data_IF_843322673026
#
_entry.id   IF_843322673026
#
_cell.length_a   1.000
_cell.length_b   1.000
_cell.length_c   1.000
_cell.angle_alpha   90.00
_cell.angle_beta   90.00
_cell.angle_gamma   90.00
#
_symmetry.space_group_name_H-M   'P 1'
#
loop_
_entity.id
_entity.type
_entity.pdbx_description
1 polymer ?
#
# COMPACT_ATOMS: atom_id res chain seq x y z
N UNK A 1 52.76 62.70 -48.92
CA UNK A 1 52.53 62.89 -47.80
C UNK A 1 52.47 61.27 -46.87
N UNK A 2 52.68 61.91 -45.83
CA UNK A 2 52.99 60.40 -44.94
C UNK A 2 51.50 60.19 -44.21
N UNK A 3 50.99 58.63 -44.11
CA UNK A 3 51.00 58.46 -42.96
C UNK A 3 50.62 57.17 -42.53
N UNK A 4 51.16 55.75 -41.54
CA UNK A 4 50.96 55.16 -41.24
C UNK A 4 49.97 55.01 -40.02
N UNK A 5 49.64 53.78 -39.48
CA UNK A 5 48.97 53.52 -38.22
C UNK A 5 47.64 52.48 -39.14
N UNK A 6 47.31 51.67 -37.97
CA UNK A 6 48.11 50.33 -36.55
C UNK A 6 47.14 49.62 -36.61
N UNK A 7 47.76 48.48 -36.55
CA UNK A 7 46.73 47.15 -35.80
C UNK A 7 46.10 47.35 -34.71
N UNK A 8 44.89 47.05 -34.04
CA UNK A 8 44.24 46.48 -33.12
C UNK A 8 43.88 45.12 -33.20
N UNK A 9 44.75 44.34 -31.98
CA UNK A 9 43.82 42.94 -32.21
C UNK A 9 43.21 43.28 -30.71
N UNK A 10 42.08 42.82 -31.02
CA UNK A 10 41.07 42.62 -30.01
C UNK A 10 41.12 41.02 -29.49
N UNK A 11 41.56 41.10 -27.73
CA UNK A 11 41.32 39.37 -27.41
C UNK A 11 40.20 39.29 -26.50
N UNK A 12 39.33 38.30 -27.19
CA UNK A 12 38.21 38.17 -26.58
C UNK A 12 37.96 37.23 -25.58
N UNK A 13 37.91 36.98 -24.20
CA UNK A 13 37.92 36.19 -23.37
C UNK A 13 36.60 35.79 -22.82
N UNK A 14 37.00 34.40 -23.59
CA UNK A 14 35.53 33.55 -23.45
C UNK A 14 35.47 32.92 -21.82
N UNK A 15 34.39 33.49 -21.40
CA UNK A 15 33.85 33.15 -19.77
C UNK A 15 33.03 32.09 -19.69
N UNK A 16 33.79 31.03 -19.83
CA UNK A 16 32.93 29.39 -19.48
C UNK A 16 32.33 28.80 -18.43
N UNK A 17 30.74 29.63 -18.32
CA UNK A 17 30.19 28.80 -16.66
C UNK A 17 30.09 27.20 -16.58
N UNK A 18 30.94 26.70 -16.19
CA UNK A 18 30.54 25.17 -15.93
C UNK A 18 29.32 25.10 -14.90
N UNK A 19 28.42 24.10 -15.57
CA UNK A 19 27.43 24.17 -15.38
C UNK A 19 27.58 22.35 -13.95
N UNK A 20 27.64 22.31 -13.03
CA UNK A 20 28.00 21.27 -12.45
C UNK A 20 26.31 20.42 -12.21
N UNK A 21 26.22 19.20 -13.03
CA UNK A 21 24.55 19.29 -12.91
C UNK A 21 24.78 18.24 -11.60
N UNK A 22 23.62 18.77 -10.31
CA UNK A 22 23.53 17.86 -9.46
C UNK A 22 22.82 16.61 -10.00
N UNK A 23 23.84 15.75 -9.47
CA UNK A 23 22.99 14.34 -9.21
C UNK A 23 22.40 13.96 -8.09
N UNK A 24 21.06 14.66 -8.44
CA UNK A 24 20.11 13.94 -7.31
C UNK A 24 19.88 12.69 -7.45
N UNK A 25 20.31 12.27 -6.06
CA UNK A 25 19.64 10.97 -5.53
C UNK A 25 18.09 10.73 -6.79
N UNK A 26 18.03 10.03 -6.89
CA UNK A 26 16.29 9.53 -6.85
C UNK A 26 15.85 9.12 -5.59
N UNK A 27 14.62 9.96 -4.57
CA UNK A 27 13.95 9.73 -3.47
C UNK A 27 13.27 8.22 -3.90
N UNK A 28 13.77 6.80 -3.18
CA UNK A 28 12.64 6.02 -3.49
C UNK A 28 11.47 6.89 -3.32
N UNK A 29 10.51 6.33 -4.40
CA UNK A 29 8.82 6.85 -4.45
C UNK A 29 8.23 5.57 -4.01
N UNK A 30 8.23 5.16 -2.55
CA UNK A 30 7.43 4.02 -2.45
C UNK A 30 5.86 4.22 -2.72
N UNK A 31 5.44 3.49 -4.20
CA UNK A 31 3.88 3.98 -4.14
C UNK A 31 3.17 2.90 -3.61
N UNK A 32 2.33 3.29 -2.23
CA UNK A 32 1.23 1.89 -2.12
C UNK A 32 0.84 1.30 -2.69
N UNK A 33 0.70 -0.33 -2.24
CA UNK A 33 0.35 -1.28 -3.57
C UNK A 33 -1.20 -1.54 -3.30
N UNK A 34 -2.15 -0.84 -4.17
CA UNK A 34 -3.56 -1.57 -3.62
C UNK A 34 -4.01 -3.28 -3.46
N UNK A 35 -4.85 -3.30 -1.98
CA UNK A 35 -5.26 -4.97 -1.92
C UNK A 35 -6.62 -4.37 -2.32
N UNK A 36 -7.31 -5.81 -1.92
CA UNK A 36 -8.47 -5.40 -1.53
C UNK A 36 -9.06 -6.42 -0.51
N UNK A 37 -9.55 -6.23 0.81
CA UNK A 37 -10.21 -7.10 1.93
C UNK A 37 -11.03 -7.12 1.41
N UNK A 38 -11.45 -8.40 1.87
CA UNK A 38 -13.28 -8.87 1.64
C UNK A 38 -13.22 -10.08 2.90
N UNK A 39 -14.54 -9.88 3.62
CA UNK A 39 -15.22 -10.92 4.55
C UNK A 39 -16.91 -11.13 4.34
N UNK A 40 -16.53 -12.51 4.65
CA UNK A 40 -18.08 -12.85 3.89
C UNK A 40 -18.48 -14.37 5.44
N UNK A 41 -20.09 -14.25 5.11
CA UNK A 41 -20.64 -15.48 5.80
C UNK A 41 -22.04 -15.54 5.35
N UNK A 42 -22.10 -16.68 5.76
CA UNK A 42 -23.79 -16.95 5.07
C UNK A 42 -24.65 -16.74 6.67
N UNK A 43 -23.98 -17.30 7.61
CA UNK A 43 -25.26 -17.47 8.35
C UNK A 43 -24.64 -15.95 9.68
N UNK A 44 -23.42 -15.19 9.10
CA UNK A 44 -23.17 -14.06 10.37
C UNK A 44 -23.33 -12.54 9.83
N UNK A 45 -24.80 -12.01 10.37
CA UNK A 45 -24.92 -10.90 9.49
C UNK A 45 -24.31 -9.43 9.38
N UNK A 46 -23.64 -9.50 10.74
CA UNK A 46 -23.12 -8.69 11.47
C UNK A 46 -21.65 -9.02 11.70
N UNK A 47 -20.44 -8.15 11.42
CA UNK A 47 -18.97 -8.09 12.23
C UNK A 47 -18.44 -6.67 12.21
N UNK A 48 -17.19 -6.76 13.05
CA UNK A 48 -16.74 -5.06 13.39
C UNK A 48 -15.16 -5.45 12.62
N UNK A 49 -14.71 -5.12 11.93
CA UNK A 49 -13.41 -5.10 10.66
C UNK A 49 -12.77 -4.46 11.00
N UNK A 50 -11.30 -4.73 11.35
CA UNK A 50 -10.28 -4.26 11.21
C UNK A 50 -9.13 -4.38 10.31
N UNK A 51 -8.87 -3.14 9.71
CA UNK A 51 -7.33 -3.71 8.12
C UNK A 51 -6.76 -2.65 8.33
N UNK A 52 -5.43 -2.55 7.67
CA UNK A 52 -4.18 -2.19 7.49
C UNK A 52 -4.67 -1.08 6.25
N UNK A 53 -4.50 -0.21 6.18
CA UNK A 53 -4.68 1.19 5.08
C UNK A 53 -2.57 1.78 5.04
N UNK A 54 -2.59 2.78 3.92
CA UNK A 54 -1.77 3.52 4.23
C UNK A 54 -1.65 4.82 5.56
N UNK A 55 -2.90 4.89 6.08
CA UNK A 55 -2.86 5.60 7.05
C UNK A 55 -2.81 4.97 8.40
N UNK A 56 -2.67 3.82 8.08
CA UNK A 56 -2.50 2.57 9.46
C UNK A 56 -3.72 1.90 9.79
N UNK A 57 -4.15 1.73 11.31
CA UNK A 57 -4.95 0.45 11.26
C UNK A 57 -6.42 1.37 10.91
N UNK A 58 -7.18 1.16 10.61
CA UNK A 58 -8.82 1.23 10.16
C UNK A 58 -9.69 0.25 10.71
N UNK A 59 -10.77 0.68 11.13
CA UNK A 59 -11.64 0.61 11.73
C UNK A 59 -13.20 0.30 11.05
N UNK A 60 -13.90 -0.53 11.02
CA UNK A 60 -15.54 -0.66 10.37
C UNK A 60 -16.57 -1.09 11.30
N UNK A 61 -17.23 -0.88 12.53
CA UNK A 61 -17.52 -1.04 13.42
C UNK A 61 -19.55 -1.79 12.89
N UNK A 62 -19.49 -3.18 13.34
CA UNK A 62 -21.32 -3.13 12.92
C UNK A 62 -21.31 -2.98 11.39
N UNK A 63 -20.76 -3.52 10.84
CA UNK A 63 -21.31 -3.65 9.19
C UNK A 63 -21.83 -4.98 9.19
N UNK A 64 -22.15 -5.00 8.06
CA UNK A 64 -23.25 -5.92 7.22
C UNK A 64 -22.26 -6.93 6.70
N UNK A 65 -22.59 -8.32 6.42
CA UNK A 65 -22.16 -8.92 5.45
C UNK A 65 -22.75 -9.34 4.64
N UNK A 66 -21.90 -9.67 3.10
CA UNK A 66 -20.27 -9.36 2.51
C UNK A 66 -19.85 -8.41 2.70
N UNK A 67 -18.75 -7.88 3.29
CA UNK A 67 -18.31 -6.50 3.29
C UNK A 67 -16.63 -6.47 2.26
N UNK A 68 -16.44 -5.48 1.80
CA UNK A 68 -15.48 -5.63 1.06
C UNK A 68 -15.57 -4.22 0.81
N UNK A 69 -13.51 -3.67 0.89
CA UNK A 69 -13.05 -2.34 0.61
C UNK A 69 -11.65 -2.78 -0.48
N UNK A 70 -11.28 -1.57 -0.68
CA UNK A 70 -10.22 -1.40 -1.48
C UNK A 70 -9.35 -0.57 -0.49
N UNK A 71 -7.98 -0.87 -0.07
CA UNK A 71 -6.79 -0.33 0.58
C UNK A 71 -5.80 -0.17 -0.23
N UNK A 72 -4.81 1.27 0.38
CA UNK A 72 -3.57 1.01 -0.26
C UNK A 72 -2.59 1.23 0.79
N UNK A 73 -1.79 -0.13 0.88
CA UNK A 73 -0.40 -0.84 1.87
C UNK A 73 0.84 -0.24 2.06
N UNK A 74 1.81 -0.24 2.31
CA UNK A 74 3.14 0.17 1.68
C UNK A 74 3.92 -1.33 1.06
N UNK A 75 3.52 -2.39 1.94
CA UNK A 75 4.57 -3.54 1.55
C UNK A 75 3.43 -4.59 1.80
N UNK A 76 2.45 -5.43 0.81
CA UNK A 76 1.72 -6.18 0.78
C UNK A 76 1.80 -7.32 1.72
N UNK A 77 3.12 -7.95 0.88
CA UNK A 77 3.38 -9.22 2.31
C UNK A 77 4.49 -8.86 3.29
N UNK A 78 4.52 -7.19 3.58
CA UNK A 78 5.46 -6.73 4.95
C UNK A 78 4.43 -7.46 6.06
N UNK A 79 5.05 -7.28 7.05
CA UNK A 79 4.45 -7.08 8.79
C UNK A 79 3.82 -6.09 8.52
N UNK A 80 2.09 -6.00 9.41
CA UNK A 80 1.61 -4.26 10.04
C UNK A 80 2.99 -3.73 11.07
N UNK A 81 2.98 -2.71 11.00
CA UNK A 81 1.66 -1.90 10.43
C UNK A 81 1.63 -1.57 8.67
N UNK A 82 2.62 -1.77 8.37
CA UNK A 82 3.24 -1.56 7.17
C UNK A 82 2.23 -1.99 5.80
N UNK A 83 2.51 -4.02 6.68
CA UNK A 83 1.68 -5.04 5.78
C UNK A 83 0.34 -5.15 5.12
N UNK A 84 -0.49 -6.05 4.35
CA UNK A 84 -1.44 -6.16 4.13
C UNK A 84 -2.34 -6.63 5.88
N UNK A 85 -3.62 -6.49 6.18
CA UNK A 85 -4.11 -7.12 7.54
C UNK A 85 -5.63 -6.79 7.40
N UNK A 86 -6.33 -7.95 7.65
CA UNK A 86 -7.46 -7.64 7.75
C UNK A 86 -7.94 -8.56 9.05
N UNK A 87 -8.97 -7.94 10.12
CA UNK A 87 -9.27 -9.02 10.88
C UNK A 87 -11.03 -8.82 11.12
N UNK A 88 -11.95 -9.53 11.26
CA UNK A 88 -13.17 -9.80 11.33
C UNK A 88 -13.39 -10.07 12.93
N UNK A 89 -13.89 -9.56 13.41
CA UNK A 89 -14.61 -9.65 14.72
C UNK A 89 -16.70 -10.14 14.71
N UNK A 90 -16.62 -11.54 15.30
CA UNK A 90 -18.37 -11.54 15.52
C UNK A 90 -18.62 -12.43 16.83
N UNK A 91 -17.87 -12.47 17.91
CA UNK A 91 -17.79 -13.19 19.11
C UNK A 91 -19.22 -13.02 19.71
N UNK A 92 -19.98 -12.32 19.83
CA UNK A 92 -21.64 -11.82 20.33
C UNK A 92 -22.16 -13.02 19.16
N UNK A 93 -21.68 -13.36 18.30
CA UNK A 93 -22.91 -14.45 17.34
C UNK A 93 -22.29 -15.67 17.10
N UNK A 94 -21.13 -15.61 17.21
CA UNK A 94 -20.07 -17.24 17.12
C UNK A 94 -21.04 -18.14 17.49
N UNK A 95 -21.08 -19.35 16.51
CA UNK A 95 -21.47 -20.58 16.55
C UNK A 95 -21.11 -21.91 16.06
N UNK A 96 -20.96 -22.69 16.35
CA UNK A 96 -20.34 -23.99 16.01
C UNK A 96 -20.75 -24.13 14.36
N UNK A 97 -20.14 -24.13 13.01
CA UNK A 97 -20.76 -24.22 11.71
C UNK A 97 -20.93 -22.74 11.60
N UNK A 98 -21.28 -21.39 12.06
CA UNK A 98 -20.98 -20.12 11.69
C UNK A 98 -19.82 -19.88 10.84
N UNK A 99 -19.78 -19.69 9.69
CA UNK A 99 -18.63 -19.59 9.43
C UNK A 99 -18.03 -17.96 8.90
N UNK A 100 -16.74 -17.65 9.39
CA UNK A 100 -16.57 -16.34 8.75
C UNK A 100 -15.21 -16.36 7.98
N UNK A 101 -15.32 -15.89 6.86
CA UNK A 101 -14.02 -16.09 5.87
C UNK A 101 -13.69 -14.67 5.48
N UNK A 102 -12.21 -14.40 5.89
CA UNK A 102 -11.61 -13.15 5.82
C UNK A 102 -10.37 -12.99 4.37
N UNK A 103 -10.66 -12.52 3.63
CA UNK A 103 -9.44 -12.67 2.53
C UNK A 103 -8.89 -11.63 1.98
N UNK A 104 -7.84 -11.45 1.70
CA UNK A 104 -6.61 -10.46 1.06
C UNK A 104 -6.57 -10.88 -0.16
N UNK A 105 -7.07 -10.07 -0.68
CA UNK A 105 -6.48 -10.21 -2.80
C UNK A 105 -5.63 -8.73 -2.99
N UNK A 106 -4.69 -9.72 -3.75
CA UNK A 106 -4.13 -9.00 -4.46
C UNK A 106 -3.61 -8.78 -5.72
N UNK A 107 -3.91 -8.51 -6.96
CA UNK A 107 -3.70 -8.44 -8.17
C UNK A 107 -4.65 -9.43 -8.81
N UNK A 108 -5.80 -9.41 -7.88
CA UNK A 108 -6.85 -10.50 -8.20
C UNK A 108 -6.63 -12.14 -7.75
N UNK A 109 -5.78 -12.19 -7.03
CA UNK A 109 -5.49 -13.52 -6.12
C UNK A 109 -5.71 -13.55 -4.94
N UNK A 110 -6.22 -13.90 -4.12
CA UNK A 110 -5.97 -14.43 -3.15
C UNK A 110 -4.86 -15.25 -2.44
N UNK A 111 -4.57 -14.08 -1.77
CA UNK A 111 -3.03 -14.26 -1.05
C UNK A 111 -2.89 -14.39 0.65
N UNK A 112 -4.37 -14.46 0.93
CA UNK A 112 -4.60 -15.02 2.26
C UNK A 112 -5.80 -14.85 2.35
N UNK A 113 -6.39 -16.21 3.05
CA UNK A 113 -8.09 -16.58 3.27
C UNK A 113 -7.80 -17.29 4.82
N UNK A 114 -8.62 -17.20 5.40
CA UNK A 114 -8.79 -17.85 6.57
C UNK A 114 -10.58 -18.15 7.10
N UNK A 115 -10.80 -19.30 7.32
CA UNK A 115 -12.18 -19.55 7.56
C UNK A 115 -12.53 -20.26 9.25
N UNK A 116 -13.08 -19.48 9.43
CA UNK A 116 -13.29 -20.41 11.19
C UNK A 116 -14.69 -19.72 11.96
N UNK A 117 -15.46 -20.57 12.98
CA UNK A 117 -16.55 -20.22 13.27
C UNK A 117 -16.30 -19.86 14.93
N UNK A 118 -15.02 -19.81 14.98
CA UNK A 118 -14.89 -19.28 16.68
C UNK A 118 -15.04 -17.80 17.21
N UNK A 119 -15.44 -17.19 16.55
CA UNK A 119 -15.80 -15.66 16.45
C UNK A 119 -14.67 -14.58 16.17
N UNK A 120 -13.38 -14.89 15.65
CA UNK A 120 -12.24 -14.15 15.38
C UNK A 120 -11.79 -14.67 13.92
N UNK A 121 -11.60 -13.85 13.06
CA UNK A 121 -10.69 -14.44 11.92
C UNK A 121 -9.74 -13.29 11.63
N UNK A 122 -8.65 -13.31 11.11
CA UNK A 122 -7.34 -12.84 11.32
C UNK A 122 -6.82 -13.34 9.68
N UNK A 123 -6.32 -12.18 8.74
CA UNK A 123 -5.44 -13.13 7.60
C UNK A 123 -4.48 -11.63 7.92
N UNK A 124 -2.86 -12.29 6.92
CA UNK A 124 -1.74 -11.55 7.00
C UNK A 124 -0.77 -11.77 5.83
N UNK A 125 -1.21 -10.45 4.92
CA UNK A 125 -0.41 -10.56 3.88
C UNK A 125 1.05 -11.24 3.76
N UNK A 126 1.84 -11.10 4.99
CA UNK A 126 3.22 -11.88 4.80
C UNK A 126 2.97 -13.45 4.91
N UNK A 127 2.48 -13.95 5.39
CA UNK A 127 1.67 -15.25 5.66
C UNK A 127 0.59 -16.20 5.15
N UNK A 128 0.71 -16.24 3.45
CA UNK A 128 -0.08 -17.45 2.96
C UNK A 128 -0.73 -18.54 3.41
N UNK A 129 -2.09 -18.57 3.80
CA UNK A 129 -3.06 -18.91 4.25
C UNK A 129 -3.96 -19.31 2.99
N UNK A 130 -4.33 -20.49 2.92
CA UNK A 130 -5.65 -20.58 2.06
C UNK A 130 -6.43 -21.76 2.68
N UNK A 131 -7.36 -21.10 3.50
CA UNK A 131 -8.17 -22.09 4.30
C UNK A 131 -9.31 -22.05 4.39
#
# INVERSE_FOLDING_TARGET
MRRRARRFATTMACLTAAWTPMLGNPSAAWADEPVTYEVVSEDIQIANIEYQDSSGRASANGVTLPWRTDATVRTVRGAPPDGSQVRADWRPSAAPARWVTVRIIYQGKVICQNTLDVGDATCYGITPRIT
#
